data_IF_387565203692
#
_entry.id   IF_387565203692
#
_cell.length_a   1.000
_cell.length_b   1.000
_cell.length_c   1.000
_cell.angle_alpha   90.00
_cell.angle_beta   90.00
_cell.angle_gamma   90.00
#
_symmetry.space_group_name_H-M   'P 1'
#
loop_
_entity.id
_entity.type
_entity.pdbx_description
1 polymer ?
#
# COMPACT_ATOMS: atom_id res chain seq x y z
N UNK A 1 37.22 13.10 -20.27
CA UNK A 1 36.53 13.94 -20.50
C UNK A 1 35.79 12.26 -21.23
N UNK A 2 35.14 11.83 -20.78
CA UNK A 2 33.40 11.23 -21.51
C UNK A 2 32.17 11.37 -20.64
N UNK A 3 31.62 12.63 -21.21
CA UNK A 3 30.26 13.04 -20.92
C UNK A 3 29.38 11.57 -20.88
N UNK A 4 29.34 11.48 -19.44
CA UNK A 4 28.00 10.53 -19.38
C UNK A 4 27.05 11.43 -19.43
N UNK A 5 26.63 11.31 -20.57
CA UNK A 5 25.24 12.20 -21.04
C UNK A 5 24.18 10.97 -20.43
N UNK A 6 23.37 11.34 -18.81
CA UNK A 6 22.48 11.06 -18.60
C UNK A 6 21.54 10.92 -19.83
N UNK A 7 21.31 9.99 -20.64
CA UNK A 7 20.32 8.85 -21.54
C UNK A 7 19.19 8.28 -20.90
N UNK A 8 18.25 9.30 -20.74
CA UNK A 8 17.71 8.61 -20.03
C UNK A 8 16.87 6.93 -20.62
N UNK A 9 17.03 6.40 -19.34
CA UNK A 9 16.49 5.23 -19.57
C UNK A 9 15.43 5.17 -20.89
N UNK A 10 15.45 4.26 -22.29
CA UNK A 10 14.66 3.95 -22.96
C UNK A 10 13.47 3.70 -22.26
N UNK A 11 11.82 4.15 -22.77
CA UNK A 11 11.04 3.53 -22.13
C UNK A 11 10.82 2.02 -22.63
N UNK A 12 11.10 1.88 -23.40
CA UNK A 12 11.32 0.07 -23.78
C UNK A 12 11.68 -0.63 -22.84
N UNK A 13 13.18 -0.30 -22.46
CA UNK A 13 14.26 -1.12 -21.58
C UNK A 13 13.55 -0.91 -20.36
N UNK A 14 12.67 -0.22 -20.05
CA UNK A 14 11.92 0.04 -18.89
C UNK A 14 11.15 -0.67 -17.96
N UNK A 15 9.85 -0.91 -19.53
CA UNK A 15 9.11 -1.72 -19.65
C UNK A 15 9.59 -3.24 -19.58
N UNK A 16 10.46 -3.33 -19.87
CA UNK A 16 11.21 -4.76 -19.95
C UNK A 16 11.51 -5.13 -18.66
N UNK A 17 12.19 -3.91 -17.88
CA UNK A 17 12.78 -4.43 -16.62
C UNK A 17 11.45 -4.63 -15.86
N UNK A 18 10.42 -4.06 -15.67
CA UNK A 18 9.65 -4.17 -15.31
C UNK A 18 8.86 -5.24 -15.00
N UNK A 19 8.51 -5.83 -16.68
CA UNK A 19 8.06 -7.14 -16.90
C UNK A 19 8.49 -8.15 -16.28
N UNK A 20 9.92 -7.83 -16.18
CA UNK A 20 11.46 -9.31 -15.45
C UNK A 20 10.88 -9.60 -14.21
N UNK A 21 10.70 -7.93 -13.28
CA UNK A 21 10.45 -8.40 -11.98
C UNK A 21 9.12 -8.60 -11.55
N UNK A 22 8.06 -8.29 -12.66
CA UNK A 22 6.38 -8.99 -12.42
C UNK A 22 6.43 -10.29 -12.90
N UNK A 23 7.09 -10.54 -13.77
CA UNK A 23 6.91 -12.06 -14.05
C UNK A 23 8.29 -13.04 -13.71
N UNK A 24 8.83 -12.43 -12.80
CA UNK A 24 10.02 -12.91 -11.65
C UNK A 24 9.89 -14.65 -11.60
N UNK A 25 10.51 -15.52 -11.84
CA UNK A 25 11.06 -17.02 -12.44
C UNK A 25 10.76 -17.45 -10.70
N UNK A 26 11.19 -16.67 -9.67
CA UNK A 26 11.51 -17.08 -8.65
C UNK A 26 10.27 -16.65 -7.57
N UNK A 27 8.58 -15.80 -8.09
CA UNK A 27 7.97 -15.56 -7.55
C UNK A 27 7.43 -17.00 -6.63
N UNK A 28 6.45 -16.89 -5.29
CA UNK A 28 6.60 -17.73 -4.84
C UNK A 28 4.92 -18.24 -5.18
N UNK A 29 4.77 -19.16 -5.70
CA UNK A 29 3.93 -20.00 -6.17
C UNK A 29 3.05 -20.79 -4.84
N UNK A 30 2.42 -21.18 -4.92
CA UNK A 30 1.02 -21.98 -3.99
C UNK A 30 1.78 -23.72 -3.72
N UNK A 31 2.87 -24.26 -4.59
CA UNK A 31 4.02 -25.04 -4.20
C UNK A 31 4.13 -25.01 -3.31
N UNK A 32 5.14 -23.79 -3.75
CA UNK A 32 6.74 -23.30 -2.54
C UNK A 32 5.80 -23.10 -1.17
N UNK A 33 4.21 -22.28 -0.94
CA UNK A 33 3.70 -21.94 -0.12
C UNK A 33 3.84 -23.10 1.41
N UNK A 34 3.30 -24.44 0.20
CA UNK A 34 2.82 -25.79 0.65
C UNK A 34 4.22 -26.25 1.02
N UNK A 35 5.07 -26.20 0.69
CA UNK A 35 6.34 -26.83 1.01
C UNK A 35 6.94 -26.66 2.70
N UNK A 36 6.65 -25.23 2.69
CA UNK A 36 7.10 -24.45 3.67
C UNK A 36 6.29 -25.13 5.60
N UNK A 37 5.60 -26.00 5.45
CA UNK A 37 4.04 -26.50 6.17
C UNK A 37 4.76 -28.03 6.91
N UNK A 38 4.26 -27.76 7.87
CA UNK A 38 4.38 -28.98 8.75
C UNK A 38 3.24 -29.82 8.29
N UNK A 39 3.32 -31.02 9.08
CA UNK A 39 2.12 -32.30 8.86
C UNK A 39 0.64 -31.39 9.17
N UNK A 40 0.32 -30.46 10.14
CA UNK A 40 -0.53 -30.39 10.33
C UNK A 40 -1.03 -28.48 9.67
N UNK A 41 -0.06 -28.11 8.75
CA UNK A 41 -0.57 -26.91 8.13
C UNK A 41 0.54 -25.93 8.97
N UNK A 42 1.01 -25.62 9.71
CA UNK A 42 1.71 -24.62 10.47
C UNK A 42 3.18 -24.23 9.70
N UNK A 43 3.55 -23.17 9.78
CA UNK A 43 4.79 -22.51 9.66
C UNK A 43 5.55 -21.88 10.62
N UNK A 44 6.62 -22.26 11.19
CA UNK A 44 7.48 -22.12 12.36
C UNK A 44 8.54 -20.40 11.80
N UNK A 45 8.74 -19.78 12.56
CA UNK A 45 9.31 -18.54 12.94
C UNK A 45 10.29 -18.62 11.13
N UNK A 46 11.53 -19.67 11.65
CA UNK A 46 12.38 -19.69 10.63
C UNK A 46 11.58 -19.77 9.24
N UNK A 47 11.09 -20.50 8.91
CA UNK A 47 10.03 -20.69 7.58
C UNK A 47 9.17 -19.19 7.57
N UNK A 48 8.74 -18.63 8.47
CA UNK A 48 8.00 -17.52 8.35
C UNK A 48 9.40 -16.42 7.45
N UNK A 49 10.36 -16.41 8.51
CA UNK A 49 11.04 -15.36 7.71
C UNK A 49 11.41 -15.85 6.93
N UNK A 50 11.84 -16.76 6.23
CA UNK A 50 12.35 -17.07 4.90
C UNK A 50 11.51 -16.73 3.67
N UNK A 51 9.84 -17.03 3.99
CA UNK A 51 8.66 -16.84 2.98
C UNK A 51 8.49 -15.02 2.81
N UNK A 52 8.52 -14.66 4.16
CA UNK A 52 8.63 -13.33 4.39
C UNK A 52 9.76 -12.07 3.38
N UNK A 53 10.71 -12.80 3.36
CA UNK A 53 12.19 -12.90 2.66
C UNK A 53 12.05 -12.96 1.35
N UNK A 54 11.50 -14.22 0.76
CA UNK A 54 11.44 -14.36 -0.36
C UNK A 54 10.17 -13.42 -1.62
N UNK A 55 9.10 -13.26 -0.91
CA UNK A 55 8.00 -12.47 -1.31
C UNK A 55 8.33 -11.04 -1.49
N UNK A 56 9.17 -10.70 -0.68
CA UNK A 56 9.90 -9.37 -0.46
C UNK A 56 10.80 -9.35 -1.83
N UNK A 57 11.65 -10.11 -2.22
CA UNK A 57 12.24 -9.76 -3.45
C UNK A 57 12.01 -10.47 -4.86
N UNK A 58 11.19 -11.71 -4.59
CA UNK A 58 10.47 -12.16 -6.04
C UNK A 58 8.75 -12.20 -6.03
N UNK A 59 8.06 -11.56 -4.66
CA UNK A 59 7.12 -11.36 -5.45
C UNK A 59 5.94 -12.67 -5.01
N UNK A 60 4.92 -12.66 -5.40
CA UNK A 60 4.17 -13.47 -5.34
C UNK A 60 3.17 -13.98 -6.50
N UNK A 61 2.90 -15.24 -6.43
CA UNK A 61 2.12 -15.07 -7.86
C UNK A 61 0.51 -15.33 -7.19
N UNK A 62 -0.91 -14.98 -8.27
CA UNK A 62 -2.11 -14.56 -8.02
C UNK A 62 -2.65 -15.49 -7.31
N UNK A 63 -1.94 -16.92 -7.24
CA UNK A 63 -2.89 -17.98 -6.54
C UNK A 63 -2.86 -17.87 -5.04
N UNK A 64 -1.43 -17.63 -4.93
CA UNK A 64 -0.74 -17.52 -3.45
C UNK A 64 -1.34 -16.33 -2.27
N UNK A 65 -0.84 -15.33 -3.64
CA UNK A 65 -1.13 -13.86 -2.76
C UNK A 65 -2.17 -13.51 -1.87
N UNK A 66 -3.27 -13.92 -1.98
CA UNK A 66 -4.13 -13.83 -0.62
C UNK A 66 -4.25 -14.17 0.28
N UNK A 67 -3.88 -15.68 0.43
CA UNK A 67 -3.28 -16.36 1.90
C UNK A 67 -1.96 -15.32 2.51
N UNK A 68 -1.15 -15.28 1.43
CA UNK A 68 0.24 -14.93 2.33
C UNK A 68 -0.12 -13.42 2.37
N UNK A 69 -1.17 -12.60 1.52
CA UNK A 69 -1.26 -11.09 2.58
C UNK A 69 -2.10 -11.29 3.43
N UNK A 70 -2.95 -12.29 4.10
CA UNK A 70 -3.62 -12.60 4.97
C UNK A 70 -3.07 -13.03 6.50
N UNK A 71 -1.57 -13.89 5.82
CA UNK A 71 -0.68 -13.61 7.17
C UNK A 71 0.39 -13.20 7.19
N UNK A 72 0.47 -12.34 6.46
CA UNK A 72 1.42 -11.02 6.60
C UNK A 72 0.91 -10.31 7.60
N UNK A 73 -0.12 -9.93 7.28
CA UNK A 73 -1.31 -9.16 7.89
C UNK A 73 -1.21 -9.35 9.19
N UNK A 74 -1.00 -11.02 9.38
CA UNK A 74 -1.84 -10.91 10.65
C UNK A 74 -3.42 -11.42 10.76
N UNK A 75 -3.75 -11.83 9.91
CA UNK A 75 -5.28 -12.33 9.61
C UNK A 75 -5.45 -13.64 10.23
N UNK A 76 -4.49 -14.32 9.48
CA UNK A 76 -4.40 -15.38 9.81
C UNK A 76 -2.99 -15.42 10.33
N UNK A 77 -2.51 -16.76 11.61
CA UNK A 77 -1.25 -16.78 12.00
C UNK A 77 -0.51 -18.17 11.37
N UNK A 78 0.81 -17.72 11.36
CA UNK A 78 1.83 -18.81 10.65
C UNK A 78 1.57 -20.22 11.59
N UNK A 79 1.74 -19.99 13.09
CA UNK A 79 1.59 -21.33 13.80
C UNK A 79 0.48 -21.89 14.06
N UNK A 80 -0.75 -21.48 13.42
CA UNK A 80 -2.07 -22.05 13.49
C UNK A 80 -2.12 -23.36 12.82
N UNK A 81 -2.95 -24.49 12.63
CA UNK A 81 -2.98 -25.41 11.67
C UNK A 81 -3.98 -24.90 10.76
N UNK A 82 -3.94 -25.99 9.62
CA UNK A 82 -4.89 -25.44 8.30
C UNK A 82 -6.68 -25.61 8.53
N UNK A 83 -6.88 -26.87 10.03
CA UNK A 83 -8.12 -26.28 10.89
C UNK A 83 -8.59 -25.10 11.44
N UNK A 84 -7.85 -24.33 12.15
CA UNK A 84 -7.83 -23.49 12.62
C UNK A 84 -8.02 -22.06 12.11
N UNK A 85 -6.98 -21.89 10.84
CA UNK A 85 -7.43 -21.23 10.28
C UNK A 85 -8.27 -21.04 9.31
N UNK A 86 -8.91 -22.17 9.32
CA UNK A 86 -10.50 -22.87 8.33
C UNK A 86 -11.82 -22.21 9.13
N UNK A 87 -11.29 -22.50 10.75
CA UNK A 87 -12.40 -21.86 11.50
C UNK A 87 -12.51 -20.57 11.92
N UNK A 88 -11.03 -20.11 11.64
CA UNK A 88 -11.02 -18.30 11.65
C UNK A 88 -11.71 -17.48 10.76
N UNK A 89 -11.50 -17.95 9.06
CA UNK A 89 -11.95 -17.42 8.33
C UNK A 89 -13.75 -17.61 8.13
N UNK A 90 -14.17 -18.52 8.90
CA UNK A 90 -15.31 -18.78 9.05
C UNK A 90 -16.08 -18.14 10.28
N UNK A 91 -15.14 -17.47 11.37
CA UNK A 91 -15.54 -17.08 12.01
C UNK A 91 -15.75 -14.88 11.41
N UNK A 92 -14.52 -14.69 10.67
CA UNK A 92 -14.53 -13.62 10.43
C UNK A 92 -15.33 -13.36 9.08
N UNK A 93 -15.70 -14.03 8.53
CA UNK A 93 -16.87 -14.04 7.61
C UNK A 93 -18.05 -13.79 8.42
N UNK A 94 -18.91 -14.57 9.21
CA UNK A 94 -19.57 -14.19 10.37
C UNK A 94 -19.96 -12.82 10.91
N UNK A 95 -18.28 -12.55 11.43
CA UNK A 95 -18.48 -10.95 11.73
C UNK A 95 -18.64 -9.85 10.92
N UNK A 96 -18.03 -9.81 9.60
CA UNK A 96 -18.42 -9.26 8.24
C UNK A 96 -19.57 -9.02 8.25
N UNK A 97 -20.46 -10.17 8.25
CA UNK A 97 -22.26 -10.20 7.91
C UNK A 97 -22.80 -9.49 9.04
N UNK A 98 -21.91 -9.85 10.28
CA UNK A 98 -22.80 -9.30 11.16
C UNK A 98 -22.62 -7.45 10.91
N UNK A 99 -21.21 -6.95 10.73
CA UNK A 99 -20.64 -5.30 10.25
C UNK A 99 -21.86 -4.87 9.59
N UNK A 100 -21.97 -5.72 8.06
CA UNK A 100 -22.91 -5.03 7.07
C UNK A 100 -24.53 -5.22 7.21
N UNK A 101 -24.94 -5.58 8.28
CA UNK A 101 -26.49 -5.65 9.09
C UNK A 101 -26.65 -4.30 9.66
N UNK A 102 -25.45 -3.65 10.00
CA UNK A 102 -25.94 -2.54 11.12
C UNK A 102 -25.94 -1.11 10.22
N UNK A 103 -25.16 -1.51 8.84
CA UNK A 103 -25.33 0.07 7.99
C UNK A 103 -26.68 -0.29 6.73
N UNK A 104 -26.57 -1.50 6.79
CA UNK A 104 -27.65 -2.54 5.25
C UNK A 104 -28.99 -2.46 5.39
N UNK A 105 -29.85 -1.50 6.67
CA UNK A 105 -30.99 -1.53 6.57
C UNK A 105 -31.78 -2.88 7.72
N UNK A 106 -31.12 -3.44 8.51
CA UNK A 106 -31.41 -4.12 8.97
C UNK A 106 -31.61 -3.34 10.97
N UNK A 107 -30.09 -2.72 11.34
CA UNK A 107 -30.15 -2.34 12.75
C UNK A 107 -29.78 -1.12 12.83
N UNK A 108 -29.37 -0.08 12.01
CA UNK A 108 -28.95 1.04 11.95
C UNK A 108 -29.10 2.08 13.32
N UNK A 109 -30.16 1.61 13.94
CA UNK A 109 -30.14 2.58 15.17
C UNK A 109 -29.46 2.04 16.78
N UNK A 110 -28.85 0.72 16.32
CA UNK A 110 -27.85 0.37 17.48
C UNK A 110 -26.43 0.55 17.05
N UNK A 111 -25.97 1.08 16.35
CA UNK A 111 -24.80 1.98 16.30
C UNK A 111 -24.95 3.33 16.82
N UNK A 112 -23.86 3.70 17.94
CA UNK A 112 -23.37 4.90 18.52
C UNK A 112 -23.80 5.72 18.02
N UNK A 113 -23.67 6.75 18.45
CA UNK A 113 -23.62 8.57 17.78
C UNK A 113 -22.50 8.98 16.57
N UNK A 114 -21.51 8.14 17.55
CA UNK A 114 -20.25 8.95 16.18
C UNK A 114 -19.95 8.21 14.93
N UNK A 115 -20.81 6.77 15.03
CA UNK A 115 -20.64 6.12 13.86
C UNK A 115 -21.62 6.45 13.22
N UNK A 116 -22.91 6.31 13.84
CA UNK A 116 -24.00 7.45 13.06
C UNK A 116 -23.74 8.67 12.31
N UNK A 117 -22.78 9.40 12.90
CA UNK A 117 -22.60 10.47 12.53
C UNK A 117 -21.09 10.13 10.86
N UNK A 118 -20.27 9.03 11.13
CA UNK A 118 -19.02 8.70 10.47
C UNK A 118 -19.97 8.95 9.11
N UNK A 119 -21.02 7.40 9.14
CA UNK A 119 -21.89 6.95 8.21
C UNK A 119 -22.60 7.86 7.48
N UNK A 120 -23.46 8.65 8.01
CA UNK A 120 -24.19 9.89 7.45
C UNK A 120 -23.01 10.79 6.44
N UNK A 121 -21.87 11.12 6.77
CA UNK A 121 -20.89 11.94 6.51
C UNK A 121 -20.04 11.20 4.86
N UNK A 122 -19.62 10.13 5.25
CA UNK A 122 -19.29 9.03 4.27
C UNK A 122 -19.83 8.63 3.41
N UNK A 123 -21.17 7.80 3.33
CA UNK A 123 -21.90 7.44 2.35
C UNK A 123 -22.41 8.25 0.81
N UNK A 124 -22.33 9.61 1.07
CA UNK A 124 -22.68 10.39 0.01
C UNK A 124 -21.07 10.38 -0.79
N UNK A 125 -20.23 10.48 0.16
CA UNK A 125 -18.25 10.49 -0.55
C UNK A 125 -18.06 9.30 -1.49
N UNK A 126 -18.79 8.21 -0.69
CA UNK A 126 -18.20 7.02 -1.14
C UNK A 126 -19.32 6.18 -2.54
N UNK A 127 -20.48 6.74 -2.23
CA UNK A 127 -21.42 6.64 -3.75
C UNK A 127 -20.51 7.27 -4.75
N UNK A 128 -20.27 8.49 -4.58
CA UNK A 128 -19.35 9.24 -6.03
C UNK A 128 -18.04 8.10 -6.14
N UNK A 129 -17.46 8.17 -5.28
CA UNK A 129 -16.01 7.51 -5.47
C UNK A 129 -16.47 6.31 -6.07
N UNK A 130 -16.77 5.22 -5.59
CA UNK A 130 -17.40 4.06 -5.96
C UNK A 130 -18.03 4.51 -8.03
N UNK A 131 -18.37 5.20 -8.29
CA UNK A 131 -18.94 5.52 -9.60
C UNK A 131 -17.96 5.74 -10.62
N UNK A 132 -16.74 6.48 -9.51
CA UNK A 132 -15.34 7.35 -10.96
C UNK A 132 -14.26 5.77 -10.34
N UNK A 133 -14.42 5.09 -9.49
CA UNK A 133 -13.42 4.76 -9.55
C UNK A 133 -12.83 3.15 -10.99
N UNK A 134 -11.50 3.50 -11.56
CA UNK A 134 -10.98 2.77 -12.31
C UNK A 134 -11.76 2.28 -13.58
N UNK A 135 -12.50 3.33 -14.11
CA UNK A 135 -13.97 3.01 -15.08
C UNK A 135 -12.98 2.69 -16.25
N UNK A 136 -11.66 2.72 -16.87
CA UNK A 136 -11.20 2.26 -17.89
C UNK A 136 -10.93 0.64 -17.72
N UNK A 137 -10.79 0.17 -16.57
CA UNK A 137 -10.34 -2.08 -15.79
C UNK A 137 -11.98 -1.80 -16.36
N UNK A 138 -12.25 -3.05 -17.07
CA UNK A 138 -13.37 -3.81 -17.12
C UNK A 138 -13.95 -4.77 -16.39
N UNK A 139 -13.69 -4.39 -14.64
CA UNK A 139 -14.34 -5.46 -13.84
C UNK A 139 -14.97 -4.07 -13.23
N UNK A 140 -15.00 -2.35 -13.23
CA UNK A 140 -15.52 -1.34 -12.54
C UNK A 140 -16.07 -0.84 -13.87
N UNK A 141 -16.06 -1.20 -15.55
CA UNK A 141 -16.49 -0.56 -16.34
C UNK A 141 -18.63 -0.52 -16.13
N UNK A 142 -19.14 -1.68 -15.85
CA UNK A 142 -20.50 -1.68 -15.11
C UNK A 142 -20.99 -1.21 -13.86
N UNK A 143 -21.69 -0.22 -14.22
CA UNK A 143 -22.18 0.48 -13.30
C UNK A 143 -23.33 -0.10 -12.32
N UNK A 144 -23.78 -1.45 -12.91
CA UNK A 144 -24.51 -2.32 -12.45
C UNK A 144 -24.19 -3.46 -11.63
N UNK A 145 -22.79 -3.90 -11.76
CA UNK A 145 -21.61 -4.83 -11.21
C UNK A 145 -21.85 -5.36 -10.07
N UNK A 146 -21.89 -6.23 -9.78
CA UNK A 146 -21.99 -6.74 -8.14
C UNK A 146 -20.37 -6.98 -7.56
N UNK A 147 -19.79 -6.36 -8.48
CA UNK A 147 -18.06 -5.83 -8.17
C UNK A 147 -18.64 -4.28 -7.94
N UNK A 148 -19.03 -3.24 -7.88
CA UNK A 148 -19.26 -1.94 -7.21
C UNK A 148 -19.68 -2.29 -5.94
N UNK A 149 -21.21 -2.91 -6.42
CA UNK A 149 -21.58 -3.28 -5.22
C UNK A 149 -20.78 -3.94 -3.76
N UNK A 150 -19.74 -4.88 -3.98
CA UNK A 150 -18.87 -5.53 -3.48
C UNK A 150 -17.69 -4.32 -2.88
N UNK A 151 -17.49 -3.02 -3.81
CA UNK A 151 -16.43 -2.04 -3.24
C UNK A 151 -17.68 -1.12 -2.66
N UNK A 152 -18.79 -0.81 -2.73
CA UNK A 152 -19.75 -0.12 -1.89
C UNK A 152 -19.61 -0.70 -0.97
N UNK A 153 -20.17 -1.64 0.14
CA UNK A 153 -20.19 -3.17 0.76
C UNK A 153 -18.79 -3.07 1.77
N UNK A 154 -17.77 -3.12 1.11
CA UNK A 154 -16.50 -2.66 1.84
C UNK A 154 -16.08 -1.36 2.71
N UNK A 155 -16.40 -0.64 1.55
CA UNK A 155 -15.74 0.82 1.68
C UNK A 155 -17.29 1.62 2.61
N UNK A 156 -18.35 1.20 3.10
CA UNK A 156 -19.69 1.35 4.11
C UNK A 156 -19.03 0.55 5.02
N UNK A 157 -18.79 -0.90 4.72
CA UNK A 157 -18.24 -1.81 6.26
C UNK A 157 -17.03 -0.25 7.21
N UNK A 158 -15.91 -0.47 6.04
CA UNK A 158 -15.18 0.30 7.30
C UNK A 158 -15.18 1.44 7.50
N UNK A 159 -15.93 1.95 7.18
CA UNK A 159 -16.37 3.30 7.44
C UNK A 159 -16.58 3.75 8.75
N UNK A 160 -17.80 2.40 8.86
CA UNK A 160 -17.90 2.62 10.56
C UNK A 160 -17.19 1.50 11.53
N UNK A 161 -16.15 0.65 11.23
CA UNK A 161 -16.02 0.29 11.99
C UNK A 161 -14.42 0.77 12.39
N UNK A 162 -13.79 1.67 11.35
CA UNK A 162 -12.44 2.41 11.40
C UNK A 162 -12.62 3.84 12.25
N UNK A 163 -11.70 4.04 12.95
CA UNK A 163 -11.70 5.15 13.71
C UNK A 163 -11.73 6.54 13.06
N UNK A 164 -10.90 6.41 11.75
CA UNK A 164 -10.25 7.30 10.57
C UNK A 164 -11.92 7.95 9.74
N UNK A 165 -12.87 6.59 9.74
CA UNK A 165 -13.61 6.60 9.13
C UNK A 165 -13.51 6.37 7.29
N UNK A 166 -14.19 6.74 6.36
CA UNK A 166 -13.89 7.12 4.98
C UNK A 166 -13.03 8.40 4.32
N UNK A 167 -11.98 8.50 3.72
CA UNK A 167 -11.02 8.94 3.51
C UNK A 167 -10.40 8.78 1.79
N UNK A 168 -9.98 10.08 0.99
CA UNK A 168 -9.70 10.13 -0.24
C UNK A 168 -8.88 8.83 -0.25
N UNK A 169 -8.59 8.16 -1.76
CA UNK A 169 -7.83 7.36 -1.88
C UNK A 169 -8.26 5.63 -1.54
N UNK A 170 -9.07 5.91 -0.70
CA UNK A 170 -9.42 4.32 0.44
C UNK A 170 -10.00 2.97 -0.85
N UNK A 171 -11.07 3.87 -1.85
CA UNK A 171 -11.80 2.93 -3.30
C UNK A 171 -10.63 2.45 -3.86
N UNK A 172 -9.34 3.68 -4.46
CA UNK A 172 -8.57 3.09 -5.11
C UNK A 172 -7.54 1.93 -4.77
N UNK A 173 -7.48 1.82 -3.18
CA UNK A 173 -6.76 0.94 -2.74
C UNK A 173 -7.85 -0.73 -2.58
N UNK A 174 -9.74 -0.49 -2.31
CA UNK A 174 -10.60 -1.38 -2.39
C UNK A 174 -10.37 -2.07 -3.99
N UNK A 175 -10.19 -0.70 -4.94
CA UNK A 175 -10.66 -1.64 -6.59
C UNK A 175 -9.14 -2.61 -6.82
N UNK A 176 -8.03 -2.32 -6.04
CA UNK A 176 -6.78 -3.23 -6.17
C UNK A 176 -7.21 -4.27 -5.97
N UNK A 177 -7.72 -4.97 -4.91
CA UNK A 177 -7.68 -5.83 -3.90
C UNK A 177 -8.90 -6.50 -4.51
N UNK A 178 -10.13 -5.76 -5.20
CA UNK A 178 -10.88 -6.62 -5.41
C UNK A 178 -10.38 -7.09 -6.90
N UNK A 179 -9.30 -7.12 -7.64
CA UNK A 179 -8.95 -7.66 -8.90
C UNK A 179 -7.99 -8.77 -8.55
N UNK A 180 -7.73 -9.60 -7.14
CA UNK A 180 -7.32 -10.71 -6.46
C UNK A 180 -7.97 -11.10 -5.86
N UNK A 181 -9.05 -10.88 -5.43
CA UNK A 181 -10.24 -11.86 -4.75
C UNK A 181 -11.91 -11.63 -5.32
N UNK A 182 -12.56 -12.63 -5.21
CA UNK A 182 -13.71 -12.25 -5.22
C UNK A 182 -14.67 -12.63 -3.96
N UNK A 183 -13.98 -12.93 -3.11
CA UNK A 183 -14.67 -12.84 -1.43
C UNK A 183 -14.98 -11.78 -1.05
N UNK A 184 -16.12 -11.12 -1.11
CA UNK A 184 -16.21 -9.45 -0.09
C UNK A 184 -15.51 -9.81 1.16
N UNK A 185 -15.91 -10.46 2.18
CA UNK A 185 -15.19 -10.77 3.33
C UNK A 185 -13.32 -10.71 3.56
N UNK A 186 -12.95 -11.52 2.45
CA UNK A 186 -11.57 -11.38 2.37
C UNK A 186 -11.42 -10.04 2.09
N UNK A 187 -11.64 -9.31 0.94
CA UNK A 187 -11.26 -8.00 0.43
C UNK A 187 -11.63 -7.04 1.43
N UNK A 188 -12.59 -7.43 2.47
CA UNK A 188 -12.28 -6.11 3.89
C UNK A 188 -11.57 -6.25 4.98
N UNK A 189 -11.21 -7.36 4.94
CA UNK A 189 -9.59 -7.82 6.04
C UNK A 189 -8.76 -7.72 5.18
N UNK A 190 -8.27 -7.69 4.40
CA UNK A 190 -7.56 -7.71 3.81
C UNK A 190 -7.36 -5.51 3.62
N UNK A 191 -8.26 -5.17 2.96
CA UNK A 191 -8.35 -3.93 3.06
C UNK A 191 -8.15 -3.12 4.33
N UNK A 192 -8.73 -3.50 5.37
CA UNK A 192 -8.27 -3.38 6.73
C UNK A 192 -6.82 -3.65 7.19
N UNK A 193 -6.03 -4.50 6.94
CA UNK A 193 -4.41 -5.10 7.55
C UNK A 193 -3.98 -3.92 6.07
N UNK A 194 -4.19 -3.62 5.16
CA UNK A 194 -3.41 -2.58 4.37
C UNK A 194 -3.96 -1.03 4.76
N UNK A 195 -4.70 -0.85 5.38
CA UNK A 195 -5.02 0.16 5.82
C UNK A 195 -4.31 0.62 7.05
N UNK A 196 -4.15 -0.17 8.14
CA UNK A 196 -3.07 0.07 9.04
C UNK A 196 -1.51 0.61 8.40
N UNK A 197 -1.21 0.22 7.51
CA UNK A 197 -0.63 0.64 6.94
C UNK A 197 -0.22 2.34 6.45
N UNK A 198 -1.10 2.73 5.81
CA UNK A 198 -1.60 4.06 5.71
C UNK A 198 -2.37 4.80 6.17
N UNK A 199 -2.84 4.41 7.65
CA UNK A 199 -3.52 4.76 8.46
C UNK A 199 -2.90 6.38 9.19
N UNK A 200 -2.01 6.31 9.10
CA UNK A 200 -0.98 7.26 10.08
C UNK A 200 -1.04 8.59 9.26
N UNK A 201 -1.61 8.26 8.17
CA UNK A 201 -1.89 9.42 7.09
C UNK A 201 -3.07 10.36 6.90
N UNK A 202 -3.91 9.56 7.67
CA UNK A 202 -5.42 10.20 7.77
C UNK A 202 -5.59 10.66 9.11
N UNK A 203 -5.60 11.74 9.20
CA UNK A 203 -6.25 12.30 10.81
C UNK A 203 -7.69 11.97 11.08
N UNK A 204 -8.02 12.83 11.94
CA UNK A 204 -9.43 12.71 12.47
C UNK A 204 -10.40 13.01 11.13
N UNK A 205 -11.44 12.30 11.25
CA UNK A 205 -12.48 12.15 9.92
C UNK A 205 -12.08 12.13 8.59
N UNK A 206 -11.05 11.54 8.86
CA UNK A 206 -10.69 11.07 7.42
C UNK A 206 -9.67 12.71 6.14
N UNK A 207 -9.38 13.78 7.07
CA UNK A 207 -8.89 14.20 6.65
C UNK A 207 -6.95 14.09 6.45
N UNK A 208 -6.66 14.56 5.69
CA UNK A 208 -4.83 14.57 5.41
C UNK A 208 -4.16 15.02 6.49
N UNK A 209 -3.11 14.28 7.07
CA UNK A 209 -2.05 14.45 7.87
C UNK A 209 -0.79 14.72 7.23
N UNK A 210 -0.76 15.68 7.13
CA UNK A 210 1.08 16.51 6.55
C UNK A 210 2.28 15.39 7.23
N UNK A 211 2.42 15.25 9.31
CA UNK A 211 3.44 15.13 10.00
C UNK A 211 4.04 14.27 9.34
N UNK A 212 3.63 12.75 9.43
CA UNK A 212 4.09 11.72 8.48
C UNK A 212 4.38 11.82 7.21
N UNK A 213 4.00 12.36 6.89
CA UNK A 213 4.75 12.51 5.26
C UNK A 213 6.34 13.21 5.37
N UNK A 214 6.24 14.35 6.68
CA UNK A 214 7.68 15.03 6.50
C UNK A 214 8.72 13.67 6.99
N UNK A 215 7.87 12.39 7.18
CA UNK A 215 8.83 11.10 7.14
C UNK A 215 9.96 11.06 6.52
N UNK A 216 9.30 11.36 5.11
CA UNK A 216 10.15 11.14 4.10
C UNK A 216 11.65 12.47 3.86
N UNK A 217 10.54 13.40 4.22
CA UNK A 217 12.18 14.11 4.38
C UNK A 217 13.31 13.86 5.33
N UNK A 218 12.52 13.85 6.63
CA UNK A 218 13.72 13.00 7.78
C UNK A 218 14.20 11.43 7.70
N UNK A 219 14.05 10.62 6.09
CA UNK A 219 15.10 9.86 6.00
C UNK A 219 15.95 10.51 5.13
N UNK A 220 15.37 11.01 4.23
CA UNK A 220 16.49 11.94 3.11
C UNK A 220 17.54 12.69 3.64
N UNK A 221 17.29 13.60 4.70
CA UNK A 221 18.23 14.50 5.82
C UNK A 221 19.25 13.64 6.26
N UNK A 222 19.03 12.00 6.56
CA UNK A 222 20.05 11.45 7.06
C UNK A 222 21.01 10.38 5.98
N UNK A 223 20.20 10.31 4.81
CA UNK A 223 20.84 9.39 3.91
C UNK A 223 22.04 10.55 2.85
N UNK A 224 21.16 11.67 3.00
CA UNK A 224 21.83 12.52 1.83
C UNK A 224 21.77 13.79 2.19
N UNK A 225 22.82 14.53 3.12
CA UNK A 225 22.62 15.55 3.69
C UNK A 225 22.61 17.04 2.84
N UNK A 226 22.95 16.97 1.30
CA UNK A 226 22.88 18.05 0.51
C UNK A 226 21.54 18.33 0.12
N UNK A 227 21.11 17.19 -0.17
CA UNK A 227 19.63 17.09 -0.44
C UNK A 227 18.49 17.37 0.76
N UNK A 228 18.94 17.35 1.59
CA UNK A 228 18.19 17.51 2.97
C UNK A 228 18.33 19.08 3.21
N UNK A 229 19.53 19.61 2.84
CA UNK A 229 20.05 21.12 3.27
C UNK A 229 19.15 21.75 2.22
N UNK A 230 19.32 21.59 0.98
CA UNK A 230 18.02 22.23 -0.40
C UNK A 230 16.81 22.23 0.56
N UNK A 231 16.06 20.83 0.85
CA UNK A 231 14.32 20.50 1.36
C UNK A 231 14.42 21.68 2.69
N UNK A 232 15.10 21.58 3.50
CA UNK A 232 15.26 22.83 4.88
C UNK A 232 15.22 23.90 4.34
N UNK A 233 16.23 24.35 3.71
CA UNK A 233 16.41 25.76 3.57
C UNK A 233 15.22 26.48 2.40
N UNK A 234 14.65 25.26 1.68
CA UNK A 234 13.05 25.98 0.88
C UNK A 234 11.93 25.49 1.78
N UNK A 235 12.26 25.25 2.96
CA UNK A 235 10.97 24.46 4.01
C UNK A 235 10.14 23.82 3.24
N UNK A 236 10.58 23.19 2.45
CA UNK A 236 9.57 22.26 1.58
C UNK A 236 9.14 21.16 2.18
N UNK A 237 7.57 21.04 2.10
CA UNK A 237 6.78 20.32 2.86
C UNK A 237 6.41 19.04 1.63
N UNK A 238 6.14 17.64 2.20
CA UNK A 238 5.75 17.16 1.22
C UNK A 238 4.19 16.14 1.10
N UNK A 239 3.39 17.07 0.79
CA UNK A 239 2.19 16.81 0.78
C UNK A 239 1.95 16.84 -0.75
N UNK A 240 2.63 17.19 -1.67
CA UNK A 240 3.01 16.77 -3.38
C UNK A 240 3.06 15.75 -3.73
N UNK A 241 3.55 14.38 -2.60
CA UNK A 241 3.81 12.67 -2.88
C UNK A 241 2.42 12.28 -1.82
N UNK A 242 1.43 12.97 -1.68
CA UNK A 242 0.22 12.48 -0.76
C UNK A 242 -0.39 11.39 -1.41
N UNK A 243 -0.62 11.08 -2.50
CA UNK A 243 -1.16 10.34 -3.97
C UNK A 243 -0.22 9.06 -3.48
N UNK A 244 1.04 9.13 -3.38
CA UNK A 244 1.88 7.77 -3.45
C UNK A 244 1.84 7.26 -2.14
N UNK A 245 1.29 8.12 -0.95
CA UNK A 245 1.34 7.27 0.43
C UNK A 245 -0.09 6.95 0.36
N UNK A 246 -0.95 8.18 0.17
CA UNK A 246 -2.46 7.58 0.88
C UNK A 246 -2.56 6.15 -0.25
N UNK A 247 -2.47 6.09 -1.48
CA UNK A 247 -2.66 5.11 -2.07
C UNK A 247 -1.86 3.92 -2.64
N UNK A 248 -0.67 3.95 -1.97
CA UNK A 248 0.88 3.02 -1.38
C UNK A 248 0.38 2.85 -3.27
N UNK A 249 0.88 3.93 -3.89
CA UNK A 249 1.82 4.10 -5.60
C UNK A 249 0.80 3.68 -6.54
N UNK A 250 -0.28 3.31 -6.42
CA UNK A 250 -1.33 2.76 -7.28
C UNK A 250 -1.88 3.80 -8.21
N UNK A 251 -1.50 5.01 -8.08
CA UNK A 251 -1.79 6.39 -9.59
C UNK A 251 -0.19 6.15 -10.18
N UNK A 252 0.76 5.82 -9.48
CA UNK A 252 2.04 5.87 -10.24
C UNK A 252 2.54 4.73 -11.15
N UNK A 253 2.16 3.49 -10.82
CA UNK A 253 2.62 2.28 -11.26
C UNK A 253 1.00 1.18 -12.01
N UNK A 254 1.13 0.63 -12.80
CA UNK A 254 -0.14 -0.31 -13.48
C UNK A 254 -0.39 -1.38 -12.14
N UNK A 255 -1.82 -1.95 -12.57
CA UNK A 255 -2.08 -2.91 -11.45
C UNK A 255 -1.44 -4.16 -11.13
N UNK A 256 -0.67 -4.39 -11.90
CA UNK A 256 0.14 -5.97 -11.99
C UNK A 256 1.40 -5.16 -10.89
N UNK A 257 2.29 -4.42 -11.28
CA UNK A 257 3.55 -3.70 -10.68
C UNK A 257 3.15 -2.90 -9.42
N UNK A 258 2.01 -2.72 -9.05
CA UNK A 258 1.11 -1.91 -7.87
C UNK A 258 0.92 -3.36 -6.85
N UNK A 259 0.36 -4.14 -7.36
CA UNK A 259 0.71 -5.63 -6.52
C UNK A 259 2.06 -6.14 -6.34
N UNK A 260 2.88 -6.54 -7.12
CA UNK A 260 4.62 -6.86 -7.01
C UNK A 260 4.84 -5.76 -6.02
N UNK A 261 4.78 -4.64 -5.56
CA UNK A 261 5.41 -3.47 -4.66
C UNK A 261 4.92 -3.86 -3.67
N UNK A 262 3.18 -4.37 -3.36
CA UNK A 262 2.65 -4.60 -2.46
C UNK A 262 3.06 -5.81 -1.64
N UNK A 263 3.46 -6.94 -2.50
CA UNK A 263 3.92 -7.99 -1.67
C UNK A 263 4.95 -7.95 -1.16
N UNK A 264 6.18 -6.79 -1.03
CA UNK A 264 7.42 -5.90 -0.58
C UNK A 264 6.66 -5.24 0.68
N UNK A 265 5.46 -4.36 0.36
CA UNK A 265 5.29 -3.91 1.68
C UNK A 265 4.75 -4.71 2.88
N UNK A 266 3.92 -5.81 2.29
CA UNK A 266 3.14 -6.19 2.89
C UNK A 266 3.54 -6.95 4.00
N UNK A 267 4.82 -8.09 3.15
CA UNK A 267 6.15 -8.76 3.57
C UNK A 267 6.63 -8.23 4.94
N UNK A 268 6.75 -7.13 4.90
CA UNK A 268 7.66 -6.52 6.64
C UNK A 268 7.11 -5.51 6.78
N UNK A 269 5.74 -4.79 6.95
CA UNK A 269 5.01 -3.65 7.32
C UNK A 269 5.77 -2.67 8.07
N UNK A 270 6.46 -3.51 9.02
CA UNK A 270 6.96 -2.51 10.08
C UNK A 270 8.30 -1.54 9.44
N UNK A 271 8.78 -2.21 8.45
CA UNK A 271 9.99 -1.56 7.51
C UNK A 271 9.25 -0.58 6.68
N UNK A 272 8.05 0.22 6.98
CA UNK A 272 7.53 0.76 6.15
C UNK A 272 7.90 1.56 5.09
N UNK A 273 8.62 0.26 3.93
CA UNK A 273 8.83 0.34 2.88
C UNK A 273 8.33 1.40 1.74
N UNK A 274 7.31 1.30 1.76
CA UNK A 274 6.68 2.76 0.70
C UNK A 274 7.15 3.96 1.40
N UNK A 275 7.84 4.76 2.25
CA UNK A 275 8.74 5.68 2.57
C UNK A 275 9.65 5.82 1.91
N UNK A 276 10.64 4.77 2.08
CA UNK A 276 11.58 4.57 1.91
C UNK A 276 11.77 4.56 0.15
N UNK A 277 10.66 4.15 -0.58
CA UNK A 277 10.66 3.87 -1.93
C UNK A 277 9.95 5.73 -2.28
N UNK A 278 9.64 6.51 -1.60
CA UNK A 278 9.42 7.82 -1.76
C UNK A 278 10.64 8.78 -1.73
N UNK A 279 11.51 8.42 -0.69
CA UNK A 279 12.81 9.00 -1.02
C UNK A 279 13.51 8.94 -1.79
N UNK A 280 13.51 7.36 -2.36
CA UNK A 280 14.67 7.03 -3.22
C UNK A 280 14.18 7.62 -4.33
N UNK A 281 12.75 7.56 -4.82
CA UNK A 281 12.38 8.65 -6.09
C UNK A 281 12.71 10.12 -6.01
N UNK A 282 12.83 10.45 -5.14
CA UNK A 282 13.08 11.56 -4.79
C UNK A 282 14.47 11.97 -4.85
N UNK A 283 15.42 11.55 -4.07
CA UNK A 283 16.85 11.15 -4.24
C UNK A 283 17.80 11.00 -5.66
N UNK A 284 17.03 9.95 -6.46
CA UNK A 284 17.60 9.61 -7.56
C UNK A 284 16.86 10.75 -8.70
N UNK A 285 16.01 11.98 -8.22
CA UNK A 285 15.90 12.86 -9.28
C UNK A 285 16.58 13.86 -8.95
N UNK A 286 17.31 13.82 -7.60
CA UNK A 286 17.75 15.19 -6.37
C UNK A 286 18.34 16.62 -7.24
N UNK A 287 19.18 16.14 -8.53
CA UNK A 287 19.79 17.01 -9.54
C UNK A 287 18.81 17.82 -10.08
N UNK A 288 17.77 17.10 -11.01
CA UNK A 288 16.84 17.76 -11.73
C UNK A 288 15.88 18.73 -10.65
N UNK A 289 15.66 18.34 -9.14
CA UNK A 289 14.86 19.39 -8.87
C UNK A 289 15.44 19.85 -7.92
N UNK A 290 16.90 20.45 -7.91
CA UNK A 290 17.87 21.53 -7.28
C UNK A 290 18.47 22.15 -8.17
N UNK A 291 18.92 21.55 -9.51
CA UNK A 291 18.97 22.67 -10.44
C UNK A 291 18.19 23.33 -11.16
N UNK A 292 16.62 22.98 -10.56
CA UNK A 292 15.29 23.56 -11.57
C UNK A 292 14.87 24.60 -10.11
N UNK A 293 15.36 24.38 -9.41
CA UNK A 293 15.25 24.98 -7.71
C UNK A 293 13.56 24.95 -7.44
N UNK A 294 12.85 23.78 -7.89
CA UNK A 294 11.90 23.31 -7.43
C UNK A 294 11.80 23.38 -6.12
N UNK A 295 10.29 24.08 -6.08
CA UNK A 295 9.46 24.40 -5.00
C UNK A 295 8.26 23.44 -5.13
N UNK A 296 7.37 23.96 -4.71
CA UNK A 296 5.99 23.07 -3.93
C UNK A 296 5.14 22.48 -5.18
N UNK A 297 4.96 23.65 -6.08
CA UNK A 297 4.01 23.86 -7.28
C UNK A 297 4.80 23.23 -7.97
N UNK A 298 6.03 23.13 -8.50
CA UNK A 298 7.15 22.54 -9.35
C UNK A 298 7.13 21.36 -9.06
N UNK A 299 7.39 20.77 -7.52
CA UNK A 299 7.46 19.70 -7.09
C UNK A 299 5.94 18.98 -7.54
N UNK A 300 4.65 19.47 -7.36
CA UNK A 300 3.23 19.01 -7.28
C UNK A 300 3.08 18.32 -9.55
N UNK A 301 3.56 19.10 -9.97
CA UNK A 301 3.17 19.17 -11.32
C UNK A 301 4.32 18.30 -11.84
N UNK A 302 5.80 18.45 -11.02
CA UNK A 302 7.15 17.25 -11.56
C UNK A 302 6.38 15.78 -11.57
N UNK A 303 5.68 14.97 -10.42
CA UNK A 303 4.51 13.77 -10.10
C UNK A 303 3.93 13.61 -10.35
N UNK A 304 3.06 14.39 -11.19
CA UNK A 304 2.10 14.24 -12.47
C UNK A 304 3.29 13.68 -13.46
N UNK A 305 4.14 14.12 -13.88
CA UNK A 305 4.80 13.71 -15.08
C UNK A 305 5.61 12.31 -15.08
N UNK A 306 5.83 11.84 -13.47
CA UNK A 306 5.65 10.57 -13.25
C UNK A 306 5.16 9.45 -13.11
N UNK A 307 3.79 9.69 -13.47
CA UNK A 307 3.21 8.49 -13.99
C UNK A 307 3.35 7.48 -15.14
N UNK A 308 3.12 6.06 -14.84
CA UNK A 308 3.63 5.34 -15.10
C UNK A 308 5.22 5.46 -15.49
N UNK A 309 5.95 5.90 -15.26
CA UNK A 309 7.47 7.09 -15.13
C UNK A 309 8.06 6.22 -13.97
N UNK A 310 7.58 5.84 -13.06
CA UNK A 310 8.94 5.27 -11.85
C UNK A 310 8.94 3.92 -12.47
N UNK A 311 10.53 3.60 -12.05
CA UNK A 311 11.67 2.13 -13.12
C UNK A 311 10.66 1.69 -11.20
N UNK A 312 10.20 0.09 -11.50
CA UNK A 312 9.80 -0.82 -10.56
C UNK A 312 10.99 -1.48 -9.65
N UNK A 313 12.27 -1.39 -10.34
CA UNK A 313 13.31 -1.86 -9.59
C UNK A 313 13.92 -1.11 -8.64
N UNK A 314 13.46 0.67 -8.22
CA UNK A 314 13.91 1.48 -6.90
C UNK A 314 13.16 0.60 -5.64
N UNK A 315 12.53 -0.42 -5.73
CA UNK A 315 11.70 -0.90 -4.83
C UNK A 315 13.07 -1.61 -4.18
N UNK A 316 14.09 -2.40 -4.57
CA UNK A 316 15.36 -2.69 -4.16
C UNK A 316 16.28 -1.51 -3.74
N UNK A 317 16.16 -0.55 -4.20
CA UNK A 317 17.01 1.11 -3.98
C UNK A 317 16.44 0.92 -2.86
N UNK A 318 15.20 1.06 -2.52
CA UNK A 318 14.53 1.47 -1.55
C UNK A 318 14.79 0.73 0.13
N UNK A 319 15.05 -0.66 -0.36
CA UNK A 319 15.53 -1.35 0.58
C UNK A 319 16.69 -1.39 1.13
N UNK A 320 18.07 -0.90 0.14
CA UNK A 320 18.91 -0.39 0.16
C UNK A 320 19.02 0.88 0.92
N UNK A 321 18.19 1.57 0.66
CA UNK A 321 18.24 3.24 1.31
C UNK A 321 17.60 3.05 2.92
N UNK A 322 16.36 1.98 3.29
CA UNK A 322 16.11 1.46 4.61
C UNK A 322 17.50 0.98 5.74
N UNK A 323 18.36 0.14 4.87
CA UNK A 323 19.32 -0.81 5.15
C UNK A 323 20.25 0.62 5.63
N UNK A 324 20.98 1.35 4.92
CA UNK A 324 21.37 2.95 5.02
C UNK A 324 21.02 3.73 5.77
N UNK A 325 20.01 3.87 6.34
CA UNK A 325 19.05 4.78 7.04
C UNK A 325 19.30 4.14 8.47
N UNK A 326 18.77 2.43 8.79
CA UNK A 326 19.57 1.79 10.01
C UNK A 326 20.22 1.99 10.63
N UNK A 327 22.25 2.39 9.62
CA UNK A 327 22.89 2.16 10.10
C UNK A 327 23.40 3.62 10.19
N UNK A 328 22.98 4.84 9.41
CA UNK A 328 23.53 6.36 10.35
C UNK A 328 22.66 7.09 10.77
N UNK A 329 20.93 6.30 11.12
CA UNK A 329 20.06 7.09 11.70
C UNK A 329 19.98 7.18 13.65
N UNK A 330 20.14 8.12 14.02
CA UNK A 330 20.37 7.75 15.56
C UNK A 330 18.48 7.15 16.13
N UNK A 331 19.18 6.71 17.09
CA UNK A 331 17.64 5.94 18.00
C UNK A 331 16.28 7.08 17.92
N UNK A 332 16.68 8.36 18.05
CA UNK A 332 15.52 9.36 17.65
C UNK A 332 15.11 9.31 16.59
N UNK A 333 15.99 9.21 15.58
CA UNK A 333 15.83 9.85 14.17
C UNK A 333 14.52 8.43 13.60
N UNK A 334 15.54 6.89 13.96
CA UNK A 334 14.76 5.79 13.56
C UNK A 334 13.31 5.87 14.78
N UNK A 335 13.40 6.19 15.70
CA UNK A 335 12.05 5.85 16.11
C UNK A 335 10.73 7.42 15.60
N UNK A 336 11.34 8.60 15.07
CA UNK A 336 10.62 9.11 14.43
C UNK A 336 9.59 8.64 13.49
N UNK A 337 10.92 7.80 12.32
CA UNK A 337 10.06 7.21 11.40
C UNK A 337 8.95 6.16 11.59
N UNK A 338 9.60 5.05 12.26
CA UNK A 338 9.09 4.17 12.71
C UNK A 338 7.79 3.59 13.51
N UNK A 339 7.84 4.81 14.49
CA UNK A 339 6.71 4.93 15.31
C UNK A 339 5.99 6.48 15.08
#
# INVERSE_FOLDING_TARGET
MDNLIYRGDNDELRIERNDTIVNDIYKIRYDNFIEMKDEDGRINEFEENELRTLVKYHGSDETSRVILWEMFLGILKFSSTEEERNQQLLLLKNEYDEIKKRWNGKQPEEMDEQTKKRYKRDINIICKDVQRTDRDNVLFKDLTSTTLKVMFDVLVSMSITSECGYGQGMSDIVALIIQITYSEFEVFYLFQGILELVKEFYGEEGRISSDKMMNVGNIICVVDEEFGEYLNKYNITFEFIVKWLLMLFKREFWSKEVLRLWDSFISFPKDKLYLFLSATILIKNRLEIMNSQMRFDDLFIWTLKLEHKIPLQYIYDADNLLYEFRMKATPEQQKRVFN
#
